data_IF_870853661005
#
_entry.id   IF_870853661005
#
_cell.length_a   1.000
_cell.length_b   1.000
_cell.length_c   1.000
_cell.angle_alpha   90.00
_cell.angle_beta   90.00
_cell.angle_gamma   90.00
#
_symmetry.space_group_name_H-M   'P 1'
#
loop_
_entity.id
_entity.type
_entity.pdbx_description
1 polymer ?
#
# COMPACT_ATOMS: atom_id res chain seq x y z
N UNK A 1 29.34 -16.13 -66.45
CA UNK A 1 28.33 -14.83 -66.34
C UNK A 1 27.33 -15.44 -65.30
N UNK A 2 27.17 -14.73 -64.18
CA UNK A 2 27.13 -15.34 -62.53
C UNK A 2 26.07 -15.90 -62.06
N UNK A 3 26.51 -16.76 -60.82
CA UNK A 3 25.47 -17.44 -60.00
C UNK A 3 24.87 -16.58 -59.05
N UNK A 4 23.41 -16.63 -58.96
CA UNK A 4 22.73 -15.71 -58.74
C UNK A 4 22.29 -16.39 -57.15
N UNK A 5 23.42 -15.49 -56.09
CA UNK A 5 22.41 -15.78 -54.51
C UNK A 5 21.50 -14.99 -54.16
N UNK A 6 20.64 -16.42 -53.66
CA UNK A 6 19.35 -15.47 -53.05
C UNK A 6 19.18 -15.77 -51.50
N UNK A 7 19.44 -14.54 -51.06
CA UNK A 7 19.44 -14.98 -49.75
C UNK A 7 18.31 -14.49 -49.21
N UNK A 8 17.86 -15.59 -48.48
CA UNK A 8 16.77 -16.07 -47.78
C UNK A 8 16.66 -15.24 -46.06
N UNK A 9 17.03 -14.06 -45.73
CA UNK A 9 17.16 -13.72 -44.58
C UNK A 9 15.73 -13.28 -44.26
N UNK A 10 14.90 -13.65 -43.51
CA UNK A 10 13.78 -13.11 -42.73
C UNK A 10 12.73 -14.11 -41.58
N UNK A 11 13.56 -14.07 -40.63
CA UNK A 11 13.32 -13.30 -39.62
C UNK A 11 12.01 -12.70 -38.81
N UNK A 12 11.25 -14.51 -38.55
CA UNK A 12 9.96 -14.07 -37.85
C UNK A 12 10.44 -14.16 -36.51
N UNK A 13 10.81 -13.09 -35.94
CA UNK A 13 11.01 -12.44 -34.72
C UNK A 13 9.70 -12.09 -34.16
N UNK A 14 9.14 -13.61 -33.46
CA UNK A 14 8.27 -13.35 -32.16
C UNK A 14 8.52 -12.81 -30.85
N UNK A 15 8.95 -11.46 -30.84
CA UNK A 15 8.41 -10.96 -29.19
C UNK A 15 7.46 -11.24 -28.64
N UNK A 16 7.73 -12.03 -27.40
CA UNK A 16 6.72 -12.01 -26.36
C UNK A 16 5.30 -10.91 -26.06
N UNK A 17 4.12 -11.01 -26.49
CA UNK A 17 3.13 -9.97 -25.66
C UNK A 17 2.49 -11.36 -24.92
N UNK A 18 2.94 -11.43 -23.55
CA UNK A 18 2.12 -12.16 -22.29
C UNK A 18 2.84 -11.43 -21.32
N UNK A 19 2.69 -10.01 -20.56
CA UNK A 19 3.20 -9.65 -19.88
C UNK A 19 2.25 -8.07 -19.63
N UNK A 20 0.91 -8.25 -19.29
CA UNK A 20 -0.11 -7.00 -18.41
C UNK A 20 -1.14 -7.96 -18.35
N UNK A 21 -0.72 -8.54 -16.97
CA UNK A 21 -2.21 -8.66 -16.08
C UNK A 21 -1.86 -8.99 -14.43
N UNK A 22 -1.10 -8.09 -14.02
CA UNK A 22 -0.83 -8.29 -12.59
C UNK A 22 -1.10 -7.00 -11.84
N UNK A 23 -1.09 -6.07 -12.70
CA UNK A 23 -1.80 -4.74 -11.83
C UNK A 23 -3.26 -4.32 -11.62
N UNK A 24 -4.20 -5.00 -12.72
CA UNK A 24 -5.71 -5.44 -12.10
C UNK A 24 -5.77 -5.66 -10.76
N UNK A 25 -5.11 -6.82 -10.71
CA UNK A 25 -5.14 -7.61 -8.74
C UNK A 25 -4.43 -7.14 -7.75
N UNK A 26 -3.71 -6.17 -8.04
CA UNK A 26 -3.18 -5.53 -6.79
C UNK A 26 -4.34 -4.44 -6.56
N UNK A 27 -5.00 -3.58 -7.64
CA UNK A 27 -5.69 -2.31 -7.44
C UNK A 27 -7.22 -2.96 -6.86
N UNK A 28 -7.60 -4.18 -7.22
CA UNK A 28 -8.68 -5.05 -7.02
C UNK A 28 -8.69 -5.44 -5.30
N UNK A 29 -7.21 -5.89 -4.87
CA UNK A 29 -6.93 -6.34 -3.50
C UNK A 29 -7.03 -5.15 -3.01
N UNK A 30 -6.26 -3.94 -3.15
CA UNK A 30 -6.15 -2.92 -2.08
C UNK A 30 -8.09 -2.17 -1.70
N UNK A 31 -8.39 -2.47 -2.35
CA UNK A 31 -9.95 -1.57 -2.52
C UNK A 31 -10.61 -2.62 -1.78
N UNK A 32 -10.65 -3.81 -1.50
CA UNK A 32 -11.34 -4.85 -1.17
C UNK A 32 -10.74 -4.77 0.60
N UNK A 33 -9.75 -4.63 0.60
CA UNK A 33 -9.22 -4.73 2.08
C UNK A 33 -9.52 -3.39 2.97
N UNK A 34 -9.57 -2.62 1.86
CA UNK A 34 -9.50 -1.24 2.81
C UNK A 34 -11.13 -0.83 2.56
N UNK A 35 -12.09 -1.31 2.02
CA UNK A 35 -13.19 -1.78 2.14
C UNK A 35 -13.59 -2.55 3.48
N UNK A 36 -12.87 -3.41 3.23
CA UNK A 36 -13.22 -4.42 4.56
C UNK A 36 -12.96 -4.05 5.86
N UNK A 37 -11.48 -3.02 5.53
CA UNK A 37 -11.26 -2.55 6.71
C UNK A 37 -12.40 -1.22 7.60
N UNK A 38 -13.16 -0.22 6.42
CA UNK A 38 -14.04 0.73 6.77
C UNK A 38 -15.51 -0.37 7.31
N UNK A 39 -15.54 -1.26 7.03
CA UNK A 39 -17.08 -1.85 7.65
C UNK A 39 -16.58 -2.20 9.05
N UNK A 40 -15.24 -3.34 9.08
CA UNK A 40 -14.92 -4.37 9.75
C UNK A 40 -14.06 -3.95 10.87
N UNK A 41 -13.59 -2.71 10.67
CA UNK A 41 -12.19 -2.46 11.81
C UNK A 41 -10.85 -3.81 11.92
N UNK A 42 -11.17 -4.52 10.71
CA UNK A 42 -10.23 -5.81 11.29
C UNK A 42 -8.94 -5.48 10.77
N UNK A 43 -7.92 -5.96 12.03
CA UNK A 43 -6.13 -5.83 11.41
C UNK A 43 -5.82 -6.56 10.14
N UNK A 44 -6.41 -7.46 9.93
CA UNK A 44 -5.67 -8.22 8.51
C UNK A 44 -5.92 -7.44 7.02
N UNK A 45 -6.77 -6.97 7.05
CA UNK A 45 -7.38 -5.73 6.10
C UNK A 45 -6.75 -4.30 6.35
N UNK A 46 -6.47 -4.02 7.38
CA UNK A 46 -5.39 -2.78 7.59
C UNK A 46 -3.67 -3.22 7.30
N UNK A 47 -3.30 -4.31 7.96
CA UNK A 47 -2.13 -4.99 7.34
C UNK A 47 -1.85 -5.13 5.95
N UNK A 48 -2.66 -5.44 5.40
CA UNK A 48 -2.73 -5.56 3.42
C UNK A 48 -2.99 -4.02 3.31
N UNK A 49 -3.81 -2.68 3.74
CA UNK A 49 -3.29 -1.46 3.40
C UNK A 49 -2.33 -0.96 3.50
N UNK A 50 -1.44 -1.49 4.51
CA UNK A 50 -0.26 -0.92 5.22
C UNK A 50 0.96 -1.37 4.17
N UNK A 51 0.56 -2.15 3.31
CA UNK A 51 1.93 -3.06 2.55
C UNK A 51 2.00 -2.48 1.35
N UNK A 52 0.13 -1.54 0.58
CA UNK A 52 0.35 -0.84 -0.41
C UNK A 52 0.42 1.05 -0.16
N UNK A 53 0.49 1.08 1.07
CA UNK A 53 0.36 2.51 1.25
C UNK A 53 1.76 2.69 1.76
N UNK A 54 2.59 3.71 0.73
CA UNK A 54 4.18 4.06 1.15
C UNK A 54 4.53 5.59 0.73
N UNK A 55 5.48 5.81 1.01
CA UNK A 55 6.16 7.09 1.20
C UNK A 55 5.66 7.38 -0.38
N UNK A 56 5.10 9.23 -0.17
CA UNK A 56 4.56 9.68 -1.30
C UNK A 56 3.21 9.54 -1.54
N UNK A 57 2.61 8.54 -0.96
CA UNK A 57 0.85 8.48 -1.08
C UNK A 57 0.43 9.57 -0.91
N UNK A 58 -0.89 10.30 -1.37
CA UNK A 58 -0.92 11.64 -0.87
C UNK A 58 -2.04 11.07 0.27
N UNK A 59 -1.76 12.53 1.37
CA UNK A 59 -3.04 12.21 2.55
C UNK A 59 -4.41 12.17 2.30
N UNK A 60 -4.92 12.72 1.39
CA UNK A 60 -6.40 12.70 0.75
C UNK A 60 -6.79 10.89 -0.05
N UNK A 61 -5.23 10.64 -0.36
CA UNK A 61 -5.77 9.45 -0.78
C UNK A 61 -5.79 8.43 0.27
N UNK A 62 -5.05 8.75 1.09
CA UNK A 62 -5.09 7.57 2.35
C UNK A 62 -6.59 8.14 3.47
N UNK A 63 -7.12 8.94 2.96
CA UNK A 63 -8.23 8.97 3.75
C UNK A 63 -9.32 9.02 3.01
N UNK A 64 -9.18 8.86 1.72
CA UNK A 64 -10.32 8.28 0.59
C UNK A 64 -10.41 6.75 0.72
N UNK A 65 -9.08 5.99 0.84
CA UNK A 65 -9.16 4.81 1.07
C UNK A 65 -9.87 4.33 2.15
N UNK A 66 -9.02 4.74 3.66
CA UNK A 66 -9.63 4.19 4.80
C UNK A 66 -10.29 5.06 5.91
N UNK A 67 -10.90 6.04 5.25
CA UNK A 67 -11.45 7.18 6.01
C UNK A 67 -10.64 7.53 7.20
N UNK A 68 -11.13 8.15 7.58
CA UNK A 68 -10.87 9.09 8.65
C UNK A 68 -10.09 8.56 9.77
N UNK A 69 -8.75 8.81 10.22
CA UNK A 69 -8.13 8.17 11.08
C UNK A 69 -8.89 7.90 12.44
N UNK A 70 -8.57 7.36 13.76
CA UNK A 70 -9.25 7.11 14.60
C UNK A 70 -8.99 8.18 15.63
N UNK A 71 -7.54 8.49 15.52
CA UNK A 71 -7.03 9.30 16.60
C UNK A 71 -5.67 10.00 15.76
N UNK A 72 -6.02 11.32 15.81
CA UNK A 72 -4.21 11.82 15.89
C UNK A 72 -3.86 12.81 17.19
N UNK A 73 -2.47 12.11 17.55
CA UNK A 73 -1.89 12.55 18.67
C UNK A 73 -1.31 13.70 18.59
N UNK A 74 -0.91 13.98 17.93
CA UNK A 74 0.11 15.14 17.06
C UNK A 74 0.14 15.41 15.89
N UNK A 75 -0.04 16.85 15.67
CA UNK A 75 -0.41 17.39 14.00
C UNK A 75 0.30 16.57 12.95
N UNK A 76 0.08 15.85 12.30
CA UNK A 76 0.92 14.81 10.79
C UNK A 76 1.12 13.51 11.09
N UNK A 77 0.35 13.03 12.70
CA UNK A 77 0.41 11.61 12.39
C UNK A 77 -0.83 11.29 12.77
N UNK A 78 -1.38 10.25 11.91
CA UNK A 78 -2.64 9.69 11.70
C UNK A 78 -2.81 8.36 12.74
N UNK A 79 -3.56 7.53 13.58
CA UNK A 79 -3.63 6.75 13.63
C UNK A 79 -4.74 5.64 13.85
N UNK A 80 -4.72 4.60 12.81
CA UNK A 80 -5.78 3.94 12.34
C UNK A 80 -6.20 2.30 13.18
N UNK A 81 -6.85 2.26 14.35
CA UNK A 81 -7.00 1.17 15.04
C UNK A 81 -7.53 0.19 14.53
N UNK A 82 -7.23 -1.36 14.46
CA UNK A 82 -8.69 -2.32 14.35
C UNK A 82 -8.96 -2.26 16.03
N UNK A 83 -9.76 -3.42 15.70
CA UNK A 83 -11.06 -3.97 16.93
C UNK A 83 -9.81 -5.11 17.43
N UNK A 84 -9.12 -6.19 16.34
CA UNK A 84 -8.20 -6.87 17.38
C UNK A 84 -7.15 -6.64 17.89
N UNK A 85 -7.08 -7.35 19.19
CA UNK A 85 -5.62 -7.42 19.92
C UNK A 85 -4.45 -8.00 20.08
N UNK A 86 -3.25 -8.08 20.09
CA UNK A 86 -2.13 -8.20 20.29
C UNK A 86 -1.43 -8.66 22.05
N UNK A 87 -1.40 -9.78 22.17
CA UNK A 87 -0.42 -9.60 23.60
C UNK A 87 0.97 -9.62 23.28
N UNK A 88 1.32 -8.45 23.69
CA UNK A 88 2.83 -8.63 24.00
C UNK A 88 3.34 -8.06 25.41
N UNK A 89 4.05 -9.38 25.40
CA UNK A 89 4.66 -9.34 27.22
C UNK A 89 3.38 -9.78 28.36
N UNK A 90 3.06 -8.68 29.05
CA UNK A 90 1.86 -8.63 29.80
C UNK A 90 0.97 -8.52 29.66
N UNK A 91 0.71 -7.48 28.30
CA UNK A 91 -0.47 -6.74 27.97
C UNK A 91 -0.57 -7.14 26.86
N UNK A 92 -2.23 -6.83 26.78
CA UNK A 92 -3.14 -6.65 25.01
C UNK A 92 -3.02 -5.29 24.73
N UNK A 93 -2.52 -5.50 23.28
CA UNK A 93 -2.21 -3.87 22.47
C UNK A 93 -2.95 -3.99 21.36
N UNK A 94 -3.68 -3.10 21.24
CA UNK A 94 -4.76 -2.57 20.13
C UNK A 94 -3.85 -2.84 18.02
N UNK A 95 -3.90 -3.75 17.56
CA UNK A 95 -3.23 -3.74 16.37
C UNK A 95 -3.68 -2.63 15.59
N UNK A 96 -2.70 -1.73 14.98
CA UNK A 96 -3.41 -0.50 14.08
C UNK A 96 -2.21 -0.18 13.19
N UNK A 97 -2.76 0.56 12.25
CA UNK A 97 -1.43 1.61 11.37
C UNK A 97 -1.18 3.16 11.93
N UNK A 98 -0.12 3.20 11.87
CA UNK A 98 0.33 4.51 11.96
C UNK A 98 1.14 5.15 10.82
N UNK A 99 0.70 6.43 10.43
CA UNK A 99 0.53 7.15 9.28
C UNK A 99 1.20 8.47 9.67
N UNK A 100 2.89 8.62 9.27
CA UNK A 100 3.12 10.11 9.62
C UNK A 100 3.31 10.68 8.03
N UNK A 101 3.31 12.22 8.19
CA UNK A 101 3.16 13.09 6.93
C UNK A 101 3.97 14.03 6.97
N UNK A 102 4.92 13.67 8.50
CA UNK A 102 5.92 14.41 8.63
C UNK A 102 7.27 14.17 7.90
N UNK A 103 7.86 15.21 7.36
CA UNK A 103 9.26 15.41 6.79
C UNK A 103 10.24 14.85 8.05
N UNK A 104 11.98 14.57 7.70
CA UNK A 104 12.65 14.39 8.54
C UNK A 104 12.90 15.99 9.42
N UNK A 105 12.51 16.79 8.82
CA UNK A 105 12.84 18.58 9.68
C UNK A 105 11.18 18.67 10.25
N UNK A 106 10.47 17.61 10.81
CA UNK A 106 9.30 17.30 11.57
C UNK A 106 8.03 18.33 10.56
N UNK A 107 8.38 18.89 9.28
CA UNK A 107 7.57 19.66 8.94
C UNK A 107 6.61 18.86 8.15
N UNK A 108 5.09 19.43 8.12
CA UNK A 108 4.06 19.02 7.45
C UNK A 108 4.09 19.07 6.06
N UNK A 109 3.82 17.65 5.61
CA UNK A 109 3.87 17.64 3.65
C UNK A 109 2.36 17.09 3.56
N UNK A 110 1.99 17.17 2.25
CA UNK A 110 0.84 16.64 1.84
C UNK A 110 0.96 15.29 1.36
N UNK A 111 2.14 14.29 1.81
CA UNK A 111 2.43 12.88 1.25
C UNK A 111 2.43 11.97 2.79
N UNK A 112 2.39 10.89 2.72
CA UNK A 112 2.87 9.69 3.62
C UNK A 112 4.54 9.87 3.41
N UNK A 113 5.40 9.90 4.47
CA UNK A 113 6.81 9.90 4.67
C UNK A 113 7.10 8.56 5.50
N UNK A 114 6.10 8.09 6.40
CA UNK A 114 6.38 6.74 6.90
C UNK A 114 5.29 5.84 7.36
N UNK A 115 4.86 4.85 7.65
CA UNK A 115 4.51 4.04 7.74
C UNK A 115 4.37 2.87 8.50
N UNK A 116 3.88 2.68 9.31
CA UNK A 116 4.28 1.82 10.50
C UNK A 116 2.80 0.66 10.91
N UNK A 117 2.71 -0.72 11.03
CA UNK A 117 1.84 -1.64 10.72
C UNK A 117 1.96 -2.07 12.57
N UNK A 118 1.59 -2.06 13.44
CA UNK A 118 1.58 -3.49 14.31
C UNK A 118 1.14 -3.32 16.04
N UNK A 119 1.46 -3.23 17.05
CA UNK A 119 0.57 -3.26 18.46
C UNK A 119 0.61 -1.24 18.59
N UNK A 120 -0.12 -0.83 18.74
CA UNK A 120 -0.52 0.21 19.00
C UNK A 120 -1.05 0.22 20.90
N UNK A 121 -0.83 1.49 21.03
CA UNK A 121 -0.91 1.81 22.93
C UNK A 121 0.32 2.46 23.67
N UNK A 122 0.19 3.08 24.67
CA UNK A 122 1.14 3.14 25.74
C UNK A 122 0.77 2.17 26.65
#
# INVERSE_FOLDING_TARGET
MSLVRLTALSLLVSVALAGCREEDTAAASLAEAAASYRENSDAASLEAVSQQIGPGTKRAEVEELIGPPTYSPVEGVAMYASEDRQKVGERELTLGLIVDYRDADAQLTDSVQTVSYGPIGE
#
